data_IF_314547913372
#
_entry.id   IF_314547913372
#
_cell.length_a   1.000
_cell.length_b   1.000
_cell.length_c   1.000
_cell.angle_alpha   90.00
_cell.angle_beta   90.00
_cell.angle_gamma   90.00
#
_symmetry.space_group_name_H-M   'P 1'
#
loop_
_entity.id
_entity.type
_entity.pdbx_description
1 polymer ?
#
# COMPACT_ATOMS: atom_id res chain seq x y z
N UNK A 1 11.14 14.91 -21.56
CA UNK A 1 11.85 13.95 -20.19
C UNK A 1 12.36 15.52 -19.53
N UNK A 2 12.15 15.17 -18.32
CA UNK A 2 12.61 16.14 -17.46
C UNK A 2 13.99 15.44 -16.34
N UNK A 3 15.07 15.53 -16.03
CA UNK A 3 15.96 14.79 -15.43
C UNK A 3 16.37 15.76 -14.30
N UNK A 4 15.74 14.79 -13.11
CA UNK A 4 16.16 15.75 -11.79
C UNK A 4 17.37 14.87 -10.66
N UNK A 5 18.07 15.45 -10.40
CA UNK A 5 19.29 14.87 -9.28
C UNK A 5 18.80 14.39 -8.25
N UNK A 6 17.56 13.43 -8.16
CA UNK A 6 17.05 13.44 -6.83
C UNK A 6 18.07 12.78 -5.80
N UNK A 7 18.77 11.91 -5.78
CA UNK A 7 19.55 11.75 -4.85
C UNK A 7 20.33 12.42 -4.43
N UNK A 8 20.92 13.33 -5.15
CA UNK A 8 21.89 14.41 -4.54
C UNK A 8 21.36 15.25 -3.80
N UNK A 9 20.04 15.96 -3.95
CA UNK A 9 19.37 16.81 -3.39
C UNK A 9 18.58 15.96 -1.97
N UNK A 10 18.42 14.54 -2.23
CA UNK A 10 17.99 14.04 -1.09
C UNK A 10 19.08 13.85 0.01
N UNK A 11 20.55 13.67 -0.64
CA UNK A 11 21.51 13.44 0.48
C UNK A 11 21.62 14.77 1.46
N UNK A 12 21.75 15.95 0.32
CA UNK A 12 21.76 17.13 0.81
C UNK A 12 20.55 17.51 1.88
N UNK A 13 19.14 17.80 1.68
CA UNK A 13 17.90 17.67 2.53
C UNK A 13 18.16 16.80 3.88
N UNK A 14 18.47 15.49 3.96
CA UNK A 14 18.73 15.43 5.30
C UNK A 14 19.96 15.08 6.02
N UNK A 15 20.74 15.68 5.82
CA UNK A 15 22.10 16.32 6.97
C UNK A 15 21.49 16.65 7.50
N UNK A 16 22.22 16.06 8.83
CA UNK A 16 22.03 17.10 10.59
C UNK A 16 20.77 16.29 11.02
N UNK A 17 20.01 15.30 10.02
CA UNK A 17 18.87 14.12 10.96
C UNK A 17 19.14 12.96 11.39
N UNK A 18 20.99 12.40 11.34
CA UNK A 18 21.01 11.49 12.21
C UNK A 18 21.28 10.36 10.95
N UNK A 19 20.20 10.18 9.94
CA UNK A 19 20.84 9.12 9.03
C UNK A 19 21.81 8.94 8.49
N UNK A 20 22.20 7.76 8.42
CA UNK A 20 23.77 7.34 7.31
C UNK A 20 23.35 6.04 6.54
N UNK A 21 24.36 6.35 5.38
CA UNK A 21 24.57 5.07 4.69
C UNK A 21 23.40 5.28 3.72
N UNK A 22 22.66 3.38 3.48
CA UNK A 22 21.78 3.35 3.08
C UNK A 22 19.99 4.07 3.47
N UNK A 23 20.34 4.44 4.74
CA UNK A 23 19.05 4.94 5.11
C UNK A 23 18.76 6.36 4.41
N UNK A 24 20.04 6.88 3.88
CA UNK A 24 19.84 8.23 3.59
C UNK A 24 18.78 8.16 2.28
N UNK A 25 19.38 7.18 1.33
CA UNK A 25 18.87 6.99 0.15
C UNK A 25 17.30 6.35 -0.16
N UNK A 26 16.68 5.55 1.09
CA UNK A 26 15.39 5.78 1.51
C UNK A 26 14.44 6.40 1.49
N UNK A 27 15.02 7.57 1.52
CA UNK A 27 14.30 8.98 1.77
C UNK A 27 13.86 9.67 0.66
N UNK A 28 14.50 8.77 -0.64
CA UNK A 28 14.29 9.57 -1.53
C UNK A 28 12.93 9.38 -2.54
N UNK A 29 12.62 8.53 -2.09
CA UNK A 29 10.79 7.97 -2.63
C UNK A 29 10.19 9.31 -2.06
N UNK A 30 10.55 10.07 -0.33
CA UNK A 30 9.63 11.11 0.22
C UNK A 30 10.40 12.37 -1.05
N UNK A 31 11.39 12.97 -0.93
CA UNK A 31 11.42 13.88 -2.18
C UNK A 31 10.92 13.73 -3.15
N UNK A 32 10.51 12.69 -4.12
CA UNK A 32 9.93 11.99 -4.95
C UNK A 32 8.09 12.73 -4.71
N UNK A 33 7.90 12.23 -3.60
CA UNK A 33 6.73 12.29 -2.80
C UNK A 33 6.47 14.31 -2.83
N UNK A 34 7.47 14.30 -2.18
CA UNK A 34 7.13 16.04 -1.93
C UNK A 34 6.69 17.00 -3.12
N UNK A 35 7.38 16.78 -4.13
CA UNK A 35 7.48 17.05 -5.36
C UNK A 35 6.38 17.11 -6.48
N UNK A 36 5.61 15.22 -6.40
CA UNK A 36 4.75 15.46 -6.84
C UNK A 36 3.09 16.00 -6.03
N UNK A 37 3.61 16.37 -4.41
CA UNK A 37 2.36 16.95 -4.17
C UNK A 37 2.35 18.36 -4.17
N UNK A 38 3.23 19.02 -4.48
CA UNK A 38 3.34 20.18 -5.34
C UNK A 38 2.78 20.01 -6.28
N UNK A 39 3.11 19.55 -7.82
CA UNK A 39 2.64 19.27 -8.74
C UNK A 39 1.44 18.72 -8.88
N UNK A 40 0.73 18.32 -8.00
CA UNK A 40 -0.63 17.83 -8.21
C UNK A 40 -1.52 19.27 -6.77
N UNK A 41 -0.95 20.09 -6.53
CA UNK A 41 -1.70 21.06 -5.51
C UNK A 41 -2.19 20.29 -4.49
N UNK A 42 -1.49 18.86 -4.21
CA UNK A 42 -1.94 18.18 -2.37
C UNK A 42 -1.67 18.65 -1.38
N UNK A 43 -2.55 18.58 -0.35
CA UNK A 43 -2.27 19.23 0.98
C UNK A 43 -1.07 17.88 1.29
N UNK A 44 0.28 18.56 2.13
CA UNK A 44 1.41 17.93 2.43
C UNK A 44 0.57 17.48 4.08
N UNK A 45 -0.19 18.08 4.75
CA UNK A 45 -0.76 17.44 6.42
C UNK A 45 -0.59 16.53 6.32
N UNK A 46 -1.34 15.65 5.44
CA UNK A 46 -2.06 14.11 5.52
C UNK A 46 -0.52 12.99 5.84
N UNK A 47 0.52 13.81 4.42
CA UNK A 47 2.17 12.99 4.28
C UNK A 47 2.57 13.17 5.46
N UNK A 48 3.01 14.33 5.91
CA UNK A 48 3.76 14.35 7.54
C UNK A 48 3.11 13.81 8.68
N UNK A 49 1.87 14.19 8.80
CA UNK A 49 1.03 13.27 10.07
C UNK A 49 1.26 11.76 9.86
N UNK A 50 1.25 11.35 8.74
CA UNK A 50 1.37 9.64 8.65
C UNK A 50 3.13 9.35 8.80
N UNK A 51 3.99 9.91 7.89
CA UNK A 51 5.50 9.96 8.26
C UNK A 51 5.78 9.81 9.64
N UNK A 52 5.27 10.84 10.73
CA UNK A 52 5.58 10.64 12.12
C UNK A 52 4.66 10.01 12.85
N UNK A 53 3.81 8.94 12.28
CA UNK A 53 2.96 7.92 13.06
C UNK A 53 3.77 7.10 12.50
N UNK A 54 4.27 6.51 11.55
CA UNK A 54 4.94 5.18 10.74
C UNK A 54 5.92 5.45 11.19
N UNK A 55 7.28 5.99 11.41
CA UNK A 55 8.21 6.06 11.91
C UNK A 55 8.33 6.58 13.26
N UNK A 56 7.45 6.42 14.13
CA UNK A 56 7.11 7.70 15.85
C UNK A 56 8.68 6.42 16.05
N UNK A 57 8.90 5.19 16.34
CA UNK A 57 9.75 4.70 16.64
C UNK A 57 11.33 4.60 16.60
N UNK A 58 11.29 5.67 15.64
CA UNK A 58 12.91 6.24 15.12
C UNK A 58 12.89 7.99 14.48
N UNK A 59 12.97 8.55 15.16
CA UNK A 59 12.61 9.75 15.32
C UNK A 59 13.75 10.59 14.24
N UNK A 60 14.94 9.92 14.32
CA UNK A 60 16.13 10.02 12.95
C UNK A 60 15.31 10.10 11.88
N UNK A 61 14.51 8.87 11.55
CA UNK A 61 14.04 8.84 10.19
C UNK A 61 12.58 9.30 10.06
N UNK A 62 12.26 9.54 10.62
CA UNK A 62 11.04 10.67 10.91
C UNK A 62 11.68 12.01 10.25
N UNK A 63 12.83 12.46 10.97
CA UNK A 63 13.07 13.90 10.48
C UNK A 63 13.69 13.75 9.13
N UNK A 64 14.58 12.73 8.70
CA UNK A 64 15.00 12.77 7.68
C UNK A 64 13.87 12.44 6.42
N UNK A 65 12.69 11.97 6.89
CA UNK A 65 11.79 11.66 5.80
C UNK A 65 10.93 13.01 5.43
N UNK A 66 10.41 13.65 6.43
CA UNK A 66 10.22 15.03 6.74
C UNK A 66 10.72 16.14 5.80
N UNK A 67 12.60 16.13 6.36
CA UNK A 67 13.06 16.95 5.54
C UNK A 67 13.50 16.82 3.97
N UNK A 68 13.44 15.54 3.95
CA UNK A 68 13.30 14.79 1.89
C UNK A 68 11.86 15.46 1.32
N UNK A 69 10.99 15.07 2.22
CA UNK A 69 9.57 15.67 1.66
C UNK A 69 9.78 17.18 1.57
N UNK A 70 9.94 18.04 2.17
CA UNK A 70 10.07 19.18 2.16
C UNK A 70 10.73 20.08 1.28
N UNK A 71 11.84 19.22 1.07
CA UNK A 71 12.89 19.79 -0.21
C UNK A 71 12.25 19.23 -1.76
N UNK A 72 11.42 18.09 -1.41
CA UNK A 72 10.86 17.60 -2.85
C UNK A 72 9.98 18.64 -3.14
N UNK A 73 8.85 19.25 -2.04
CA UNK A 73 7.95 20.69 -2.48
C UNK A 73 8.64 21.82 -2.91
N UNK A 74 9.90 22.39 -2.21
CA UNK A 74 10.17 23.26 -2.55
C UNK A 74 10.48 23.26 -3.37
N UNK A 75 11.46 21.69 -4.17
CA UNK A 75 12.48 21.77 -5.22
C UNK A 75 11.76 22.18 -6.29
N UNK A 76 10.00 21.95 -6.20
CA UNK A 76 8.78 22.21 -7.52
C UNK A 76 8.66 24.05 -7.54
N UNK A 77 8.52 24.63 -6.21
CA UNK A 77 8.26 25.97 -6.35
C UNK A 77 9.46 26.60 -6.98
N UNK A 78 11.11 26.38 -6.42
CA UNK A 78 11.49 26.99 -6.50
C UNK A 78 12.37 26.62 -8.20
N UNK A 79 12.32 25.86 -8.75
CA UNK A 79 12.61 25.35 -10.28
C UNK A 79 11.64 25.45 -10.89
N UNK A 80 10.50 25.73 -10.70
CA UNK A 80 9.29 25.54 -11.58
C UNK A 80 9.52 24.53 -13.13
N UNK A 81 10.05 23.13 -12.83
CA UNK A 81 10.62 22.36 -13.45
C UNK A 81 9.82 22.31 -14.60
N UNK A 82 8.46 22.30 -14.29
CA UNK A 82 7.27 21.52 -14.64
C UNK A 82 6.93 22.99 -15.32
N UNK A 83 6.18 23.03 -16.92
CA UNK A 83 5.73 24.41 -17.14
C UNK A 83 4.37 24.14 -16.89
N UNK A 84 3.77 23.35 -16.30
CA UNK A 84 2.41 23.30 -15.52
C UNK A 84 2.15 22.49 -14.48
N UNK A 85 1.16 22.84 -13.94
CA UNK A 85 0.69 21.95 -12.38
C UNK A 85 -0.75 21.64 -12.60
N UNK A 86 -0.91 20.48 -12.39
CA UNK A 86 -2.31 20.47 -12.26
C UNK A 86 -3.50 19.75 -11.39
N UNK A 87 -4.17 20.56 -10.72
CA UNK A 87 -5.39 20.63 -9.73
C UNK A 87 -6.06 19.32 -9.86
N UNK A 88 -5.97 18.50 -8.93
CA UNK A 88 -6.45 17.17 -8.58
C UNK A 88 -7.96 17.62 -7.59
N UNK A 89 -9.14 18.24 -7.88
CA UNK A 89 -10.24 18.29 -6.80
C UNK A 89 -10.51 17.36 -6.23
N UNK A 90 -11.44 17.85 -5.31
CA UNK A 90 -11.57 16.51 -4.56
C UNK A 90 -12.97 15.24 -5.00
N UNK A 91 -13.04 14.22 -5.16
CA UNK A 91 -13.86 13.41 -5.78
C UNK A 91 -15.65 14.51 -5.19
N UNK A 92 -16.46 14.03 -6.58
CA UNK A 92 -17.63 14.46 -5.60
C UNK A 92 -18.42 13.00 -5.47
N UNK A 93 -18.43 12.33 -4.23
CA UNK A 93 -19.06 11.81 -3.43
C UNK A 93 -19.79 12.42 -2.21
N UNK A 94 -21.04 11.35 -2.22
CA UNK A 94 -21.85 11.38 -0.96
C UNK A 94 -20.96 11.54 0.21
N UNK A 95 -21.62 12.43 1.36
CA UNK A 95 -20.87 12.32 2.51
C UNK A 95 -21.22 10.85 3.08
N UNK A 96 -20.23 11.02 3.46
CA UNK A 96 -19.84 9.35 4.61
C UNK A 96 -18.58 9.06 5.00
N UNK A 97 -18.20 7.38 5.68
CA UNK A 97 -17.70 6.99 5.64
C UNK A 97 -17.00 6.29 4.89
N UNK A 98 -15.57 6.62 4.76
CA UNK A 98 -15.04 5.87 3.94
C UNK A 98 -13.73 5.11 3.71
N UNK A 99 -13.46 3.77 3.26
CA UNK A 99 -12.49 3.30 3.29
C UNK A 99 -11.55 2.75 1.99
N UNK A 100 -10.05 2.71 1.92
CA UNK A 100 -9.39 2.63 0.67
C UNK A 100 -9.50 0.68 1.17
N UNK A 101 -10.27 0.08 0.44
CA UNK A 101 -9.83 -1.13 -0.12
C UNK A 101 -9.72 -1.94 -1.30
N UNK A 102 -8.39 -2.72 -1.28
CA UNK A 102 -7.87 -3.20 -2.84
C UNK A 102 -8.73 -4.27 -3.04
N UNK A 103 -9.33 -4.58 -4.55
CA UNK A 103 -9.43 -5.34 -5.40
C UNK A 103 -9.47 -6.93 -4.45
N UNK A 104 -8.39 -7.39 -3.89
CA UNK A 104 -8.05 -8.66 -3.03
C UNK A 104 -8.59 -8.70 -1.81
N UNK A 105 -9.07 -7.91 -1.08
CA UNK A 105 -9.42 -7.27 0.08
C UNK A 105 -10.73 -7.40 -0.22
N UNK A 106 -11.40 -7.08 -0.78
CA UNK A 106 -13.01 -7.06 -1.58
C UNK A 106 -13.12 -8.38 -1.71
N UNK A 107 -12.49 -8.93 -2.71
CA UNK A 107 -12.72 -9.88 -2.82
C UNK A 107 -12.90 -11.13 -1.84
N UNK A 108 -11.76 -11.24 -0.94
CA UNK A 108 -11.58 -12.03 0.29
C UNK A 108 -12.76 -11.83 1.17
N UNK A 109 -13.27 -10.92 1.55
CA UNK A 109 -13.87 -10.27 2.13
C UNK A 109 -16.14 -10.39 1.61
N UNK A 110 -15.72 -10.75 -0.12
CA UNK A 110 -17.03 -10.92 -0.82
C UNK A 110 -17.46 -13.01 -0.47
N UNK A 111 -15.76 -13.23 -0.48
CA UNK A 111 -15.70 -14.65 -0.78
C UNK A 111 -16.59 -15.32 0.83
N UNK A 112 -16.08 -14.56 2.06
CA UNK A 112 -16.58 -14.74 3.62
C UNK A 112 -18.23 -14.21 3.49
N UNK A 113 -18.73 -13.38 3.01
CA UNK A 113 -20.15 -12.86 2.93
C UNK A 113 -20.74 -14.04 2.56
N UNK A 114 -20.27 -14.69 1.21
CA UNK A 114 -20.96 -15.66 -0.15
C UNK A 114 -21.26 -16.92 0.92
N UNK A 115 -20.16 -17.31 1.82
CA UNK A 115 -19.94 -18.51 2.27
C UNK A 115 -21.29 -18.46 3.29
N UNK A 116 -21.37 -17.46 3.83
CA UNK A 116 -22.04 -17.05 5.15
C UNK A 116 -23.50 -17.37 5.12
N UNK A 117 -23.68 -16.37 3.68
CA UNK A 117 -25.07 -16.86 2.86
C UNK A 117 -25.53 -17.93 3.18
N UNK A 118 -24.85 -18.65 2.11
CA UNK A 118 -24.68 -20.18 1.42
C UNK A 118 -25.07 -21.20 2.81
N UNK A 119 -24.86 -20.74 4.32
CA UNK A 119 -24.25 -21.32 5.24
C UNK A 119 -23.41 -22.88 5.25
N UNK A 120 -21.96 -22.24 4.39
CA UNK A 120 -21.18 -23.38 3.81
C UNK A 120 -19.94 -22.89 4.77
N UNK A 121 -19.10 -24.18 5.15
CA UNK A 121 -17.92 -23.78 5.43
C UNK A 121 -16.48 -22.91 4.42
N UNK A 122 -16.01 -22.14 4.63
CA UNK A 122 -15.35 -21.40 3.31
C UNK A 122 -13.97 -22.39 3.34
N UNK A 123 -13.55 -22.38 2.28
CA UNK A 123 -11.82 -23.35 2.21
C UNK A 123 -11.34 -22.50 0.70
N UNK A 124 -10.56 -22.30 1.08
CA UNK A 124 -9.77 -21.65 0.27
C UNK A 124 -8.54 -22.01 -0.14
N UNK A 125 -7.88 -22.51 -1.27
CA UNK A 125 -6.49 -23.22 -1.58
C UNK A 125 -5.98 -22.24 -2.39
N UNK A 126 -4.79 -22.22 -2.51
CA UNK A 126 -3.71 -20.59 -3.14
C UNK A 126 -2.61 -21.46 -3.06
N UNK A 127 -1.65 -20.81 -3.97
CA UNK A 127 -0.04 -20.92 -4.16
C UNK A 127 0.59 -19.80 -4.39
N UNK A 128 1.97 -19.66 -3.93
CA UNK A 128 2.82 -18.30 -4.21
C UNK A 128 2.78 -17.73 -5.24
N UNK A 129 2.16 -17.06 -5.71
CA UNK A 129 2.12 -15.90 -7.17
C UNK A 129 1.32 -14.47 -6.65
N UNK A 130 2.49 -13.50 -6.82
CA UNK A 130 2.03 -12.67 -6.59
C UNK A 130 1.14 -11.54 -7.76
N UNK A 131 0.25 -10.69 -7.90
CA UNK A 131 -0.23 -10.28 -6.48
C UNK A 131 -1.34 -11.12 -5.99
N UNK A 132 -1.68 -12.68 -6.36
CA UNK A 132 -2.98 -13.06 -6.00
C UNK A 132 -2.75 -13.74 -4.12
N UNK A 133 -1.97 -13.74 -4.18
CA UNK A 133 -0.96 -14.14 -2.37
C UNK A 133 -1.98 -13.00 -1.30
N UNK A 134 -2.18 -12.09 -1.87
CA UNK A 134 -2.75 -11.01 -0.77
C UNK A 134 -4.33 -11.61 -0.75
N UNK A 135 -5.00 -12.13 -1.18
CA UNK A 135 -6.19 -12.99 -1.24
C UNK A 135 -6.12 -13.81 0.15
N UNK A 136 -5.32 -15.17 0.00
CA UNK A 136 -4.76 -16.00 0.86
C UNK A 136 -4.60 -15.45 2.27
N UNK A 137 -3.35 -14.23 2.51
CA UNK A 137 -3.04 -13.23 3.44
C UNK A 137 -3.88 -12.59 3.89
N UNK A 138 -5.54 -11.91 3.30
CA UNK A 138 -6.46 -11.71 3.88
C UNK A 138 -6.95 -12.58 4.34
N UNK A 139 -7.80 -13.34 3.93
CA UNK A 139 -8.45 -14.54 4.57
C UNK A 139 -7.70 -14.94 5.69
N UNK A 140 -6.51 -15.72 5.54
CA UNK A 140 -5.83 -16.24 6.85
C UNK A 140 -5.90 -15.51 7.92
N UNK A 141 -5.86 -13.83 7.71
CA UNK A 141 -6.03 -13.21 8.79
C UNK A 141 -7.66 -12.83 9.77
N UNK A 142 -8.85 -13.31 8.88
CA UNK A 142 -9.90 -13.43 8.99
C UNK A 142 -10.66 -14.71 9.20
N UNK A 143 -9.29 -15.79 9.93
CA UNK A 143 -9.84 -17.24 9.86
C UNK A 143 -10.50 -17.29 11.18
N UNK A 144 -11.50 -16.16 11.84
CA UNK A 144 -12.02 -16.13 13.14
C UNK A 144 -13.68 -15.99 12.53
N UNK A 145 -13.77 -16.13 11.14
CA UNK A 145 -15.12 -16.42 10.35
C UNK A 145 -15.04 -17.42 9.68
N UNK A 146 -14.53 -18.25 10.25
CA UNK A 146 -14.90 -20.61 9.71
C UNK A 146 -14.02 -20.06 8.56
N UNK A 147 -12.89 -19.51 8.23
CA UNK A 147 -12.24 -19.52 6.44
C UNK A 147 -11.28 -20.57 7.39
N UNK A 148 -11.16 -21.65 6.23
CA UNK A 148 -10.09 -22.40 6.09
C UNK A 148 -9.35 -22.14 5.32
N UNK A 149 -7.52 -21.80 5.24
CA UNK A 149 -6.54 -21.34 4.04
C UNK A 149 -5.64 -22.06 4.15
N UNK A 150 -5.59 -22.85 2.75
CA UNK A 150 -4.39 -23.82 2.22
C UNK A 150 -3.68 -23.73 1.25
N UNK A 151 -2.29 -23.37 1.90
CA UNK A 151 -1.46 -22.91 0.80
C UNK A 151 -0.90 -23.86 -0.08
N UNK A 152 -0.93 -24.38 -1.24
CA UNK A 152 0.00 -25.11 -1.78
C UNK A 152 1.04 -24.87 -2.51
N UNK A 153 1.74 -25.74 -3.15
CA UNK A 153 3.10 -25.48 -3.63
C UNK A 153 3.05 -25.02 -5.18
N UNK A 154 2.21 -25.32 -5.49
CA UNK A 154 1.62 -25.05 -6.76
C UNK A 154 -0.17 -25.03 -7.69
N UNK A 155 -0.19 -24.50 -8.81
CA UNK A 155 -1.87 -24.63 -9.42
C UNK A 155 -2.28 -26.01 -9.03
N UNK A 156 -1.74 -26.59 -9.58
CA UNK A 156 -2.27 -28.07 -9.68
C UNK A 156 -2.82 -28.58 -8.40
N UNK A 157 -1.72 -28.55 -7.02
CA UNK A 157 -2.42 -29.03 -5.89
C UNK A 157 -3.10 -27.85 -5.06
N UNK A 158 -3.19 -26.96 -5.21
CA UNK A 158 -4.20 -25.71 -4.92
C UNK A 158 -5.66 -26.56 -5.58
N UNK A 159 -6.10 -26.52 -6.81
CA UNK A 159 -7.03 -27.02 -7.67
C UNK A 159 -7.49 -28.16 -6.99
N UNK A 160 -6.24 -28.95 -6.83
CA UNK A 160 -7.05 -30.65 -6.02
C UNK A 160 -7.66 -30.47 -5.11
N UNK A 161 -6.94 -29.82 -4.01
CA UNK A 161 -7.67 -29.59 -2.57
C UNK A 161 -8.96 -28.57 -2.68
N UNK A 162 -8.94 -28.16 -3.62
CA UNK A 162 -10.48 -27.03 -3.41
C UNK A 162 -11.29 -27.43 -4.43
N UNK A 163 -10.91 -29.25 -4.96
CA UNK A 163 -12.13 -29.94 -5.49
C UNK A 163 -12.28 -30.80 -4.10
N UNK A 164 -11.36 -30.84 -3.61
CA UNK A 164 -11.33 -31.81 -2.54
C UNK A 164 -12.22 -31.31 -1.56
N UNK A 165 -12.24 -30.04 -1.27
CA UNK A 165 -12.65 -29.60 -0.20
C UNK A 165 -14.71 -29.21 -0.54
N UNK A 166 -14.50 -29.08 -1.76
CA UNK A 166 -16.18 -28.83 -2.37
C UNK A 166 -16.62 -30.21 -1.92
N UNK A 167 -16.03 -31.43 -2.30
CA UNK A 167 -16.51 -32.62 -2.58
C UNK A 167 -17.12 -32.71 -0.94
N UNK A 168 -16.29 -32.57 0.17
CA UNK A 168 -16.40 -32.53 1.52
C UNK A 168 -17.44 -31.40 2.34
N UNK A 169 -17.89 -30.71 1.50
CA UNK A 169 -19.35 -29.64 1.38
C UNK A 169 -19.12 -28.43 1.87
N UNK A 170 -18.02 -27.63 1.51
CA UNK A 170 -17.37 -26.93 1.89
C UNK A 170 -17.60 -25.92 0.05
N UNK A 171 -17.64 -24.42 0.13
CA UNK A 171 -17.44 -23.28 -0.34
C UNK A 171 -16.54 -23.22 -0.69
N UNK A 172 -15.57 -23.82 -1.67
CA UNK A 172 -13.79 -24.05 -1.88
C UNK A 172 -13.86 -23.53 -3.15
N UNK A 173 -12.32 -22.44 -3.04
CA UNK A 173 -11.95 -21.23 -4.48
C UNK A 173 -10.51 -21.55 -4.29
N UNK A 174 -9.83 -21.65 -5.44
CA UNK A 174 -8.86 -21.40 -5.74
C UNK A 174 -7.95 -20.20 -6.76
#
# INVERSE_FOLDING_TARGET
>A
VIEIPMETLTKEAVKGTGVTGRAVLRSKNLFALGLLAWMFHRPTEPTTEWIEKKFANKPEVVAANLAAFKAGYNFGITTQVFRFTVEIKPADLPRGKYVNVTGNQGTAWGLIAAAQHANLPLFYASYPITPASDVLHELARLRHYGVVTFQAEDEIAACGAAIGAAYGGSLALT
#
